data_IF_616002037948
#
_entry.id   IF_616002037948
#
_cell.length_a   1.000
_cell.length_b   1.000
_cell.length_c   1.000
_cell.angle_alpha   90.00
_cell.angle_beta   90.00
_cell.angle_gamma   90.00
#
_symmetry.space_group_name_H-M   'P 1'
#
loop_
_entity.id
_entity.type
_entity.pdbx_description
1 polymer ?
#
# COMPACT_ATOMS: atom_id res chain seq x y z
N UNK A 1 -26.53 36.60 -21.88
CA UNK A 1 -25.60 35.16 -21.12
C UNK A 1 -24.06 35.81 -19.99
N UNK A 2 -23.88 35.01 -18.89
CA UNK A 2 -22.78 34.94 -18.44
C UNK A 2 -22.52 33.56 -18.55
N UNK A 3 -21.09 33.92 -18.11
CA UNK A 3 -20.27 32.86 -18.14
C UNK A 3 -19.76 32.12 -17.05
N UNK A 4 -19.73 30.56 -16.95
CA UNK A 4 -20.00 30.26 -15.72
C UNK A 4 -18.87 28.90 -16.13
N UNK A 5 -18.29 28.81 -14.63
CA UNK A 5 -17.36 27.20 -14.81
C UNK A 5 -17.98 26.11 -13.99
N UNK A 6 -17.94 24.99 -14.23
CA UNK A 6 -18.55 24.15 -13.41
C UNK A 6 -17.29 23.06 -13.48
N UNK A 7 -17.19 21.94 -12.31
CA UNK A 7 -16.83 20.53 -12.30
C UNK A 7 -17.69 19.45 -12.32
N UNK A 8 -17.98 18.37 -13.77
CA UNK A 8 -18.37 17.89 -13.72
C UNK A 8 -17.84 16.34 -13.97
N UNK A 9 -18.39 15.09 -13.79
CA UNK A 9 -17.47 13.74 -13.92
C UNK A 9 -18.09 13.71 -15.52
N UNK A 10 -17.14 12.91 -15.76
CA UNK A 10 -17.12 12.52 -17.25
C UNK A 10 -18.45 11.46 -17.80
N UNK A 11 -18.73 10.96 -16.71
CA UNK A 11 -20.37 10.29 -17.22
C UNK A 11 -21.15 11.30 -17.08
N UNK A 12 -21.35 12.31 -16.22
CA UNK A 12 -22.09 13.77 -16.54
C UNK A 12 -21.97 14.47 -17.58
N UNK A 13 -21.00 14.51 -18.06
CA UNK A 13 -21.00 14.61 -19.51
C UNK A 13 -21.55 14.23 -20.70
N UNK A 14 -21.22 13.03 -20.38
CA UNK A 14 -22.54 11.88 -21.84
C UNK A 14 -23.27 11.44 -21.23
N UNK A 15 -24.62 12.36 -20.38
CA UNK A 15 -25.39 12.32 -20.25
C UNK A 15 -25.92 13.65 -20.87
N UNK A 16 -25.41 14.64 -20.51
CA UNK A 16 -25.27 16.50 -21.18
C UNK A 16 -25.28 16.10 -22.83
N UNK A 17 -24.18 15.32 -23.48
CA UNK A 17 -24.26 15.01 -24.99
C UNK A 17 -25.24 14.06 -25.31
N UNK A 18 -25.30 13.43 -24.96
CA UNK A 18 -26.77 12.57 -25.05
C UNK A 18 -28.05 12.95 -25.43
N UNK A 19 -28.16 13.70 -24.29
CA UNK A 19 -29.83 14.24 -23.91
C UNK A 19 -29.88 15.23 -24.34
N UNK A 20 -28.45 16.08 -24.76
CA UNK A 20 -28.46 17.98 -24.59
C UNK A 20 -29.05 18.55 -23.39
N UNK A 21 -28.95 18.07 -22.90
CA UNK A 21 -29.66 18.55 -20.86
C UNK A 21 -29.06 17.78 -19.98
N UNK A 22 -28.71 18.73 -19.13
CA UNK A 22 -28.27 18.20 -17.56
C UNK A 22 -28.91 19.50 -16.83
N UNK A 23 -28.54 19.26 -15.35
CA UNK A 23 -28.64 20.36 -14.25
C UNK A 23 -27.72 20.02 -13.52
N UNK A 24 -26.87 21.19 -13.24
CA UNK A 24 -25.72 21.67 -12.34
C UNK A 24 -26.36 22.09 -10.62
N UNK A 25 -25.09 21.62 -9.68
CA UNK A 25 -25.58 22.06 -8.61
C UNK A 25 -24.74 22.81 -8.27
N UNK A 26 -23.58 22.98 -9.24
CA UNK A 26 -22.56 24.37 -8.72
C UNK A 26 -21.81 24.98 -10.05
N UNK A 27 -22.04 25.99 -10.08
CA UNK A 27 -21.36 26.86 -10.89
C UNK A 27 -21.05 27.63 -10.33
N UNK A 28 -19.54 28.24 -10.96
CA UNK A 28 -19.04 30.07 -10.51
C UNK A 28 -18.83 30.96 -12.05
N UNK A 29 -19.83 31.84 -12.00
CA UNK A 29 -19.54 32.75 -12.71
C UNK A 29 -17.83 33.34 -13.17
N UNK A 30 -17.60 33.77 -14.40
CA UNK A 30 -16.15 34.74 -14.54
C UNK A 30 -16.52 35.44 -15.87
N UNK A 31 -15.69 35.97 -16.22
CA UNK A 31 -15.66 37.22 -17.35
C UNK A 31 -15.28 35.95 -18.79
N UNK A 32 -15.20 34.74 -18.95
CA UNK A 32 -15.62 33.74 -19.90
C UNK A 32 -13.71 33.50 -20.40
N UNK A 33 -12.63 33.88 -20.12
CA UNK A 33 -11.61 33.70 -20.02
C UNK A 33 -10.51 33.18 -19.48
N UNK A 34 -10.50 31.72 -19.78
CA UNK A 34 -10.17 30.37 -18.72
C UNK A 34 -8.52 30.58 -18.84
N UNK A 35 -8.04 31.07 -19.83
CA UNK A 35 -6.37 31.49 -19.93
C UNK A 35 -5.83 32.49 -18.98
N UNK A 36 -6.74 33.52 -19.17
CA UNK A 36 -6.17 34.59 -18.16
C UNK A 36 -6.41 34.31 -16.64
N UNK A 37 -7.19 33.43 -16.22
CA UNK A 37 -7.66 33.13 -14.79
C UNK A 37 -6.70 31.78 -14.67
N UNK A 38 -5.38 31.83 -15.23
CA UNK A 38 -4.38 30.45 -14.66
C UNK A 38 -3.80 30.75 -13.53
N UNK A 39 -4.30 31.94 -13.01
CA UNK A 39 -3.35 32.21 -11.59
C UNK A 39 -4.20 32.66 -10.87
N UNK A 40 -5.22 32.61 -11.08
CA UNK A 40 -6.49 33.05 -10.17
C UNK A 40 -6.86 32.01 -8.66
N UNK A 41 -6.31 31.55 -7.73
CA UNK A 41 -6.59 30.85 -6.82
C UNK A 41 -8.15 31.09 -6.11
N UNK A 42 -8.68 31.77 -6.36
CA UNK A 42 -9.88 32.40 -5.55
C UNK A 42 -11.27 31.73 -6.32
N UNK A 43 -10.49 32.24 -7.93
CA UNK A 43 -11.76 31.29 -8.59
C UNK A 43 -11.82 29.84 -8.67
N UNK A 44 -10.27 29.59 -8.58
CA UNK A 44 -9.87 28.04 -8.83
C UNK A 44 -10.81 27.25 -7.56
N UNK A 45 -10.39 27.71 -6.06
CA UNK A 45 -11.18 27.30 -5.25
C UNK A 45 -12.59 27.00 -4.67
N UNK A 46 -13.62 28.54 -5.52
CA UNK A 46 -14.93 28.50 -5.66
C UNK A 46 -15.53 26.83 -6.39
N UNK A 47 -14.59 27.08 -7.91
CA UNK A 47 -14.99 26.25 -8.69
C UNK A 47 -14.84 24.90 -8.27
N UNK A 48 -14.23 24.23 -7.25
CA UNK A 48 -13.43 23.28 -7.10
C UNK A 48 -13.74 22.60 -5.29
N UNK A 49 -14.63 23.80 -4.87
CA UNK A 49 -15.29 23.45 -3.28
C UNK A 49 -16.10 22.80 -3.15
N UNK A 50 -16.99 21.93 -4.21
CA UNK A 50 -17.81 20.72 -3.91
C UNK A 50 -17.41 19.75 -4.68
N UNK A 51 -16.31 19.66 -4.86
CA UNK A 51 -15.27 18.28 -5.62
C UNK A 51 -15.10 17.20 -4.69
N UNK A 52 -15.60 16.16 -5.00
CA UNK A 52 -15.18 15.00 -4.03
C UNK A 52 -13.92 14.06 -4.18
N UNK A 53 -13.30 13.19 -3.62
CA UNK A 53 -12.10 12.63 -4.00
C UNK A 53 -12.47 11.91 -5.31
N UNK A 54 -11.42 11.43 -5.82
CA UNK A 54 -11.66 10.96 -7.34
C UNK A 54 -10.23 10.14 -7.18
N UNK A 55 -10.31 9.30 -7.59
CA UNK A 55 -8.54 8.31 -7.82
C UNK A 55 -7.66 8.50 -9.41
N UNK A 56 -8.60 8.87 -9.93
CA UNK A 56 -8.02 9.15 -11.56
C UNK A 56 -8.38 10.75 -12.20
N UNK A 57 -7.46 11.63 -12.97
CA UNK A 57 -7.50 12.48 -13.01
C UNK A 57 -8.52 12.38 -14.26
N UNK A 58 -9.12 11.28 -15.17
CA UNK A 58 -10.13 11.80 -15.84
C UNK A 58 -11.62 11.21 -15.70
N UNK A 59 -11.38 11.45 -14.37
CA UNK A 59 -12.99 11.06 -13.69
C UNK A 59 -13.34 12.51 -13.72
N UNK A 60 -13.09 13.25 -13.82
CA UNK A 60 -13.87 14.57 -13.98
C UNK A 60 -13.55 15.60 -14.86
N UNK A 61 -14.37 16.51 -15.44
CA UNK A 61 -13.63 17.91 -16.34
C UNK A 61 -14.02 18.89 -15.60
N UNK A 62 -13.47 19.97 -16.77
CA UNK A 62 -14.39 21.48 -16.19
C UNK A 62 -15.05 21.75 -17.16
N UNK A 63 -16.35 21.91 -16.79
CA UNK A 63 -16.96 22.84 -18.15
C UNK A 63 -16.96 23.90 -18.30
N UNK A 64 -17.15 24.92 -19.74
CA UNK A 64 -17.12 26.01 -19.59
C UNK A 64 -18.52 26.04 -20.18
N UNK A 65 -19.44 26.98 -19.49
CA UNK A 65 -20.58 27.06 -20.79
C UNK A 65 -21.32 28.69 -20.17
N UNK A 66 -22.42 29.08 -20.88
CA UNK A 66 -23.46 30.17 -21.00
C UNK A 66 -24.43 30.63 -20.11
N UNK A 67 -25.01 31.06 -19.58
CA UNK A 67 -26.48 31.11 -18.84
C UNK A 67 -27.03 32.13 -18.72
N UNK A 68 -28.21 32.43 -18.95
CA UNK A 68 -29.19 33.42 -18.86
C UNK A 68 -29.84 33.86 -17.74
N UNK A 69 -29.62 32.84 -16.70
CA UNK A 69 -30.56 32.76 -15.37
C UNK A 69 -29.32 33.67 -14.26
N UNK A 70 -29.98 34.37 -13.69
CA UNK A 70 -29.57 34.22 -12.16
C UNK A 70 -29.82 33.26 -11.26
N UNK A 71 -29.03 32.15 -11.45
CA UNK A 71 -29.42 30.95 -10.92
C UNK A 71 -29.40 30.86 -9.22
N UNK A 72 -30.29 30.94 -8.96
CA UNK A 72 -31.04 30.99 -7.12
C UNK A 72 -30.19 29.11 -6.77
N UNK A 73 -30.34 28.85 -7.14
CA UNK A 73 -29.62 27.04 -6.74
C UNK A 73 -29.42 25.96 -7.77
N UNK A 74 -30.14 25.93 -8.99
CA UNK A 74 -29.45 24.94 -9.94
C UNK A 74 -29.34 25.39 -11.24
N UNK A 75 -27.76 25.00 -11.98
CA UNK A 75 -27.48 25.24 -13.06
C UNK A 75 -28.18 24.37 -14.58
N UNK A 76 -29.28 25.14 -14.98
CA UNK A 76 -29.73 24.38 -16.37
C UNK A 76 -28.80 24.66 -17.38
N UNK A 77 -28.03 23.35 -17.80
CA UNK A 77 -27.18 24.04 -19.08
C UNK A 77 -27.87 22.86 -20.46
N UNK A 78 -28.08 23.36 -21.40
CA UNK A 78 -28.05 22.69 -22.88
C UNK A 78 -26.59 22.74 -23.39
N UNK A 79 -26.22 21.68 -24.09
CA UNK A 79 -25.53 21.68 -25.02
C UNK A 79 -25.27 22.40 -25.65
N UNK A 80 -25.51 23.33 -26.64
CA UNK A 80 -26.08 24.42 -27.33
C UNK A 80 -25.01 25.54 -26.57
N UNK A 81 -24.99 25.75 -25.47
CA UNK A 81 -24.70 26.77 -24.47
C UNK A 81 -23.26 26.31 -24.03
N UNK A 82 -22.81 25.05 -24.30
CA UNK A 82 -21.25 25.33 -23.94
C UNK A 82 -19.75 25.33 -24.86
N UNK A 83 -19.12 26.32 -24.12
CA UNK A 83 -18.05 26.79 -24.71
C UNK A 83 -16.83 26.45 -24.67
N UNK A 84 -16.69 25.29 -23.91
CA UNK A 84 -15.29 24.53 -23.76
C UNK A 84 -15.46 23.44 -22.31
N UNK A 85 -14.17 22.80 -23.02
CA UNK A 85 -13.92 21.52 -22.01
C UNK A 85 -12.88 21.88 -21.88
N UNK A 86 -12.55 20.92 -20.53
CA UNK A 86 -11.08 21.20 -20.05
C UNK A 86 -10.59 20.00 -19.42
N UNK A 87 -9.62 19.68 -19.51
CA UNK A 87 -9.24 18.14 -18.54
C UNK A 87 -8.52 18.80 -17.48
N UNK A 88 -8.41 18.21 -16.29
CA UNK A 88 -7.51 18.12 -15.56
C UNK A 88 -6.21 18.33 -15.72
N UNK A 89 -5.31 17.37 -16.17
CA UNK A 89 -3.97 17.35 -17.18
C UNK A 89 -4.03 16.42 -18.11
N UNK A 90 -2.47 16.64 -19.26
CA UNK A 90 -2.60 15.67 -20.09
C UNK A 90 -3.01 14.53 -20.61
N UNK A 91 -2.77 13.62 -19.02
CA UNK A 91 -3.10 11.96 -19.66
C UNK A 91 -4.75 12.08 -18.88
N UNK A 92 -5.48 12.57 -18.66
CA UNK A 92 -6.63 13.08 -18.48
C UNK A 92 -7.67 13.32 -20.08
N UNK A 93 -6.87 13.85 -20.53
CA UNK A 93 -6.99 14.58 -22.09
C UNK A 93 -6.66 13.28 -23.01
N UNK A 94 -5.54 12.58 -22.92
CA UNK A 94 -5.18 10.94 -23.58
C UNK A 94 -6.42 10.28 -23.72
N UNK A 95 -6.78 9.93 -22.12
CA UNK A 95 -7.55 8.75 -21.97
C UNK A 95 -9.03 9.10 -22.27
N UNK A 96 -9.36 10.42 -22.33
CA UNK A 96 -10.92 11.06 -22.63
C UNK A 96 -10.99 11.40 -24.30
N UNK A 97 -10.06 11.54 -24.99
CA UNK A 97 -10.02 11.82 -26.38
C UNK A 97 -9.98 10.22 -27.02
N UNK A 98 -9.73 9.26 -26.54
CA UNK A 98 -10.12 7.58 -26.53
C UNK A 98 -11.64 7.39 -26.90
N UNK A 99 -12.05 7.95 -25.39
CA UNK A 99 -13.13 7.62 -25.02
C UNK A 99 -14.37 7.92 -25.68
N UNK A 100 -14.25 9.62 -25.93
CA UNK A 100 -15.28 10.49 -26.38
C UNK A 100 -15.48 10.03 -28.01
N UNK A 101 -16.31 11.01 -28.44
CA UNK A 101 -16.86 11.30 -29.88
C UNK A 101 -15.78 12.53 -30.22
N UNK A 102 -15.16 11.87 -31.23
CA UNK A 102 -13.72 12.55 -32.06
C UNK A 102 -14.17 13.80 -32.33
N UNK A 103 -15.49 14.08 -32.13
CA UNK A 103 -15.91 15.95 -32.65
C UNK A 103 -15.71 16.59 -31.47
N UNK A 104 -15.31 15.99 -30.25
CA UNK A 104 -15.14 16.62 -29.13
C UNK A 104 -14.32 17.42 -28.85
N UNK A 105 -14.05 18.46 -28.83
CA UNK A 105 -12.22 18.90 -28.32
C UNK A 105 -12.59 18.79 -27.07
N UNK A 106 -11.14 18.54 -26.72
CA UNK A 106 -10.69 19.23 -25.11
C UNK A 106 -9.25 19.53 -25.18
N UNK A 107 -9.47 20.54 -23.89
CA UNK A 107 -8.39 21.56 -23.95
C UNK A 107 -7.89 20.79 -22.29
N UNK A 108 -6.56 21.52 -21.92
CA UNK A 108 -6.10 21.01 -20.83
C UNK A 108 -6.11 22.32 -20.36
N UNK A 109 -6.89 21.81 -18.86
CA UNK A 109 -6.78 23.13 -18.14
C UNK A 109 -5.51 23.57 -17.69
N UNK A 110 -5.81 25.15 -17.62
CA UNK A 110 -4.45 26.13 -17.20
C UNK A 110 -3.94 26.34 -15.73
N UNK A 111 -5.05 25.47 -14.81
CA UNK A 111 -4.59 24.80 -13.52
C UNK A 111 -4.64 23.33 -12.96
N UNK A 112 -3.69 23.06 -14.07
CA UNK A 112 -3.05 21.22 -13.85
C UNK A 112 -2.50 21.33 -13.01
N UNK A 113 -1.45 22.05 -12.29
CA UNK A 113 -0.64 22.01 -10.98
C UNK A 113 -1.11 22.01 -10.04
N UNK A 114 -2.42 22.74 -10.00
CA UNK A 114 -3.31 23.29 -8.59
C UNK A 114 -4.13 22.20 -8.61
N UNK A 115 -4.85 21.66 -9.87
CA UNK A 115 -5.44 20.42 -9.33
C UNK A 115 -4.50 19.33 -8.65
N UNK A 116 -3.51 18.78 -9.71
CA UNK A 116 -2.65 17.89 -8.85
C UNK A 116 -2.36 18.30 -7.19
N UNK A 117 -2.08 19.40 -6.60
CA UNK A 117 -2.06 19.78 -5.47
C UNK A 117 -3.47 20.00 -4.25
N UNK A 118 -4.31 19.71 -5.26
CA UNK A 118 -6.04 19.64 -4.76
C UNK A 118 -6.33 18.19 -4.82
N UNK A 119 -5.56 17.22 -5.54
CA UNK A 119 -5.79 15.26 -5.57
C UNK A 119 -5.21 15.23 -4.39
N UNK A 120 -4.01 15.73 -4.16
CA UNK A 120 -3.17 15.38 -2.57
C UNK A 120 -3.89 15.91 -1.33
N UNK A 121 -4.26 16.66 -1.19
CA UNK A 121 -5.55 17.34 -0.65
C UNK A 121 -6.68 16.53 0.08
N UNK A 122 -6.85 16.26 -1.18
CA UNK A 122 -8.10 15.49 -0.95
C UNK A 122 -8.28 13.90 -0.59
N UNK A 123 -6.79 13.13 -1.16
CA UNK A 123 -6.25 11.87 -0.66
C UNK A 123 -5.77 12.57 1.09
N UNK A 124 -5.33 13.24 1.64
CA UNK A 124 -5.17 13.80 3.42
C UNK A 124 -6.34 13.57 4.29
N UNK A 125 -7.30 13.80 3.65
CA UNK A 125 -8.77 14.33 4.22
C UNK A 125 -9.76 12.66 3.99
N UNK A 126 -9.04 12.07 3.32
CA UNK A 126 -9.93 10.87 3.12
C UNK A 126 -8.31 9.40 4.01
N UNK A 127 -7.51 10.30 4.01
CA UNK A 127 -7.03 9.14 5.05
C UNK A 127 -6.96 9.81 6.15
N UNK A 128 -7.36 10.91 6.82
CA UNK A 128 -7.93 11.00 8.19
C UNK A 128 -9.24 10.41 8.38
N UNK A 129 -10.32 10.32 7.56
CA UNK A 129 -11.35 9.22 7.59
C UNK A 129 -10.98 8.29 7.80
N UNK A 130 -10.50 7.24 7.45
CA UNK A 130 -9.83 6.20 8.01
C UNK A 130 -9.61 6.03 9.70
N UNK A 131 -9.24 7.50 10.26
CA UNK A 131 -8.80 7.53 11.70
C UNK A 131 -10.50 7.12 12.41
N UNK A 132 -12.29 7.80 11.89
CA UNK A 132 -12.79 7.48 12.50
C UNK A 132 -13.49 6.40 12.12
N UNK A 133 -13.31 5.68 11.27
CA UNK A 133 -13.56 4.65 11.00
C UNK A 133 -13.15 3.37 12.13
N UNK A 134 -11.68 3.30 12.19
CA UNK A 134 -11.12 2.54 13.41
C UNK A 134 -11.49 2.85 14.00
N UNK A 135 -12.14 4.38 14.69
CA UNK A 135 -12.31 4.72 15.95
C UNK A 135 -13.37 3.52 16.41
N UNK A 136 -14.79 3.87 15.74
CA UNK A 136 -15.58 3.03 15.60
C UNK A 136 -15.80 2.09 15.67
N UNK A 137 -14.72 1.42 14.87
CA UNK A 137 -14.47 -0.45 14.68
C UNK A 137 -13.52 -0.61 16.24
N UNK A 138 -12.84 -0.16 16.72
CA UNK A 138 -12.76 -0.58 18.08
C UNK A 138 -13.10 0.45 18.94
N UNK A 139 -13.94 1.02 19.28
CA UNK A 139 -14.95 1.60 20.41
C UNK A 139 -14.18 2.75 20.95
N UNK A 140 -13.61 3.53 20.38
CA UNK A 140 -12.65 4.57 21.06
C UNK A 140 -12.92 5.61 21.70
N UNK A 141 -12.47 6.56 22.46
CA UNK A 141 -13.58 7.49 22.98
C UNK A 141 -12.74 9.00 22.30
N UNK A 142 -13.95 9.72 21.98
CA UNK A 142 -13.18 11.02 21.30
C UNK A 142 -12.12 12.11 22.49
N UNK A 143 -12.05 11.78 23.75
CA UNK A 143 -11.26 11.98 24.46
C UNK A 143 -9.60 11.72 24.35
N UNK A 144 -9.07 10.27 23.83
CA UNK A 144 -8.03 9.74 23.35
C UNK A 144 -8.02 10.21 22.43
N UNK A 145 -9.00 10.46 20.86
CA UNK A 145 -8.62 11.35 20.05
C UNK A 145 -8.12 12.22 19.55
N UNK A 146 -8.98 13.44 20.55
CA UNK A 146 -7.94 14.43 20.85
C UNK A 146 -6.64 14.46 21.51
N UNK A 147 -6.41 12.95 22.30
CA UNK A 147 -4.40 13.63 22.58
C UNK A 147 -3.78 13.08 21.74
N UNK A 148 -4.51 12.07 21.14
CA UNK A 148 -3.36 11.72 19.70
C UNK A 148 -3.18 12.77 18.72
N UNK A 149 -4.33 13.61 18.51
CA UNK A 149 -4.19 14.65 17.61
C UNK A 149 -3.31 15.87 18.09
N UNK A 150 -3.30 15.91 19.42
CA UNK A 150 -1.91 16.48 20.18
C UNK A 150 -0.99 15.93 19.90
N UNK A 151 -0.72 15.08 20.35
CA UNK A 151 1.26 13.94 19.73
C UNK A 151 1.47 14.29 18.59
N UNK A 152 0.47 13.72 17.26
CA UNK A 152 0.64 14.00 15.80
C UNK A 152 -0.03 14.63 15.27
N UNK A 153 0.02 16.25 15.26
CA UNK A 153 0.03 17.24 14.76
C UNK A 153 -0.41 17.15 13.10
N UNK A 154 -1.29 17.98 12.78
CA UNK A 154 -1.49 18.10 11.51
C UNK A 154 -0.67 18.49 10.69
N UNK A 155 0.50 18.94 10.77
CA UNK A 155 1.66 18.98 9.95
C UNK A 155 2.71 17.93 10.40
N UNK A 156 2.74 17.13 11.18
CA UNK A 156 3.44 16.08 11.16
C UNK A 156 2.57 15.15 9.79
N UNK A 157 1.49 15.00 9.64
CA UNK A 157 1.17 14.32 9.09
C UNK A 157 0.73 14.84 7.49
N UNK A 158 0.84 16.19 7.31
CA UNK A 158 1.48 17.13 5.90
C UNK A 158 2.64 16.42 5.72
N UNK A 159 3.96 16.25 6.67
CA UNK A 159 4.78 16.28 6.38
C UNK A 159 4.98 14.29 5.52
N UNK A 160 4.55 13.80 6.58
CA UNK A 160 4.62 12.37 6.44
C UNK A 160 3.82 12.47 4.49
N UNK A 161 2.85 13.20 4.18
CA UNK A 161 2.40 12.54 2.81
C UNK A 161 3.08 13.84 1.88
N UNK A 162 3.65 14.91 1.81
CA UNK A 162 4.52 15.40 0.79
C UNK A 162 5.86 14.18 0.88
N UNK A 163 6.24 13.48 1.99
CA UNK A 163 7.31 13.06 1.74
C UNK A 163 6.82 11.90 0.44
N UNK A 164 6.09 11.33 0.52
CA UNK A 164 5.08 10.04 0.56
C UNK A 164 5.19 10.19 -1.40
N UNK A 165 4.66 11.97 -1.26
CA UNK A 165 4.15 11.80 -2.65
C UNK A 165 5.73 12.21 -3.64
N UNK A 166 6.44 13.30 -2.74
CA UNK A 166 7.40 13.65 -3.24
C UNK A 166 8.60 12.55 -3.53
N UNK A 167 8.55 11.14 -3.13
CA UNK A 167 9.27 9.65 -3.23
C UNK A 167 10.20 10.30 -2.38
N UNK A 168 10.36 10.66 -1.44
CA UNK A 168 11.70 11.44 -0.35
C UNK A 168 11.45 10.22 0.87
N UNK A 169 12.49 10.38 1.57
CA UNK A 169 12.30 9.62 2.95
C UNK A 169 13.24 10.33 3.98
N UNK A 170 12.74 9.83 5.44
CA UNK A 170 12.88 10.57 6.08
C UNK A 170 14.10 11.56 6.43
N UNK A 171 14.42 12.84 6.63
CA UNK A 171 15.46 13.31 7.01
C UNK A 171 15.78 14.88 7.27
N UNK A 172 17.04 14.72 8.39
CA UNK A 172 16.70 16.03 9.36
C UNK A 172 16.28 15.80 9.80
N UNK A 173 15.75 17.05 10.86
CA UNK A 173 15.30 17.51 12.68
C UNK A 173 13.29 16.87 12.10
N UNK A 174 13.19 15.90 11.78
CA UNK A 174 11.56 15.87 11.75
C UNK A 174 11.11 15.28 12.91
N UNK A 175 9.67 15.25 13.37
CA UNK A 175 9.50 14.16 14.18
C UNK A 175 9.39 12.89 14.24
N UNK A 176 9.50 11.78 15.10
CA UNK A 176 9.58 10.58 15.53
C UNK A 176 8.39 9.85 14.92
N UNK A 177 7.73 10.42 14.71
CA UNK A 177 6.19 10.00 14.33
C UNK A 177 6.25 10.06 12.16
N UNK A 178 7.17 10.74 12.17
CA UNK A 178 7.48 11.23 10.36
C UNK A 178 8.13 9.71 10.25
N UNK A 179 9.05 9.36 11.06
CA UNK A 179 10.31 7.89 10.98
C UNK A 179 9.33 6.67 10.90
N UNK A 180 8.72 6.73 11.78
CA UNK A 180 8.00 5.59 11.98
C UNK A 180 6.71 5.70 10.85
N UNK A 181 6.32 6.30 10.38
CA UNK A 181 4.85 6.04 9.49
C UNK A 181 5.45 5.80 8.12
N UNK A 182 6.63 6.45 7.66
CA UNK A 182 7.67 6.06 6.38
C UNK A 182 8.29 5.25 6.83
N UNK A 183 8.78 4.54 7.58
CA UNK A 183 9.55 3.22 7.95
C UNK A 183 9.10 2.50 6.89
N UNK A 184 9.66 1.45 6.25
CA UNK A 184 9.39 0.63 5.04
C UNK A 184 10.47 -0.27 5.19
N UNK A 185 10.13 -1.34 6.19
CA UNK A 185 11.19 -3.19 6.53
C UNK A 185 12.25 -3.26 5.73
N UNK A 186 13.21 -2.99 5.28
CA UNK A 186 14.29 -3.18 4.24
C UNK A 186 15.19 -4.50 4.75
N UNK A 187 15.08 -4.51 6.03
CA UNK A 187 16.29 -5.36 6.94
C UNK A 187 15.28 -6.71 7.43
N UNK A 188 16.66 -8.08 7.03
CA UNK A 188 16.26 -9.04 7.19
C UNK A 188 16.02 -9.54 8.79
N UNK A 189 15.31 -9.01 9.74
CA UNK A 189 14.70 -9.06 11.26
C UNK A 189 13.90 -10.01 11.12
N UNK A 190 14.20 -10.86 11.78
CA UNK A 190 13.46 -12.20 12.35
C UNK A 190 11.59 -12.08 12.15
N UNK A 191 11.07 -13.01 11.87
CA UNK A 191 9.76 -12.75 12.00
C UNK A 191 9.22 -12.69 12.83
N UNK A 192 7.75 -12.55 12.81
CA UNK A 192 6.80 -12.24 13.70
C UNK A 192 7.32 -11.06 14.80
N UNK A 193 6.31 -10.94 16.15
CA UNK A 193 6.80 -9.96 17.00
C UNK A 193 8.42 -9.66 17.24
N UNK A 194 8.98 -10.46 17.38
CA UNK A 194 10.45 -9.80 17.56
C UNK A 194 11.07 -9.01 16.18
N UNK A 195 10.42 -8.98 15.40
CA UNK A 195 10.75 -8.62 13.87
C UNK A 195 10.50 -6.53 14.13
N UNK A 196 9.10 -6.65 14.41
CA UNK A 196 8.40 -5.62 14.65
C UNK A 196 8.95 -4.76 15.90
N UNK A 197 9.39 -5.38 16.78
CA UNK A 197 10.36 -4.47 17.65
C UNK A 197 12.01 -4.93 17.54
N UNK A 198 12.64 -5.09 16.13
CA UNK A 198 13.68 -4.99 15.83
C UNK A 198 13.51 -3.59 14.62
N UNK A 199 12.41 -3.50 14.08
CA UNK A 199 12.13 -2.34 13.36
C UNK A 199 11.49 -1.33 14.25
N UNK A 200 11.29 -1.23 15.32
CA UNK A 200 11.06 -0.33 16.39
C UNK A 200 12.86 0.23 16.86
N UNK A 201 13.49 -0.28 17.02
CA UNK A 201 14.80 0.07 17.36
C UNK A 201 15.38 0.30 16.07
N UNK A 202 15.23 0.59 14.79
CA UNK A 202 15.48 0.50 13.40
C UNK A 202 15.02 2.09 13.37
N UNK A 203 13.63 2.44 13.80
CA UNK A 203 12.99 3.82 13.77
C UNK A 203 13.82 4.31 14.81
N UNK A 204 14.07 4.31 15.65
CA UNK A 204 14.54 4.77 16.87
C UNK A 204 15.81 5.18 16.62
N UNK A 205 16.78 4.48 15.84
CA UNK A 205 18.34 4.83 15.27
C UNK A 205 17.77 5.08 13.97
N UNK A 206 16.97 5.83 13.06
CA UNK A 206 17.09 6.53 11.86
C UNK A 206 16.71 7.79 12.27
N UNK A 207 15.76 7.88 13.46
CA UNK A 207 15.13 9.11 14.34
C UNK A 207 16.53 9.97 14.76
N UNK A 208 17.06 9.47 15.50
CA UNK A 208 18.75 9.73 15.99
C UNK A 208 19.57 9.79 15.32
N UNK A 209 19.51 9.46 14.01
CA UNK A 209 21.05 10.10 12.64
C UNK A 209 20.12 11.11 11.90
N UNK A 210 18.70 11.26 12.01
CA UNK A 210 18.24 12.09 11.27
C UNK A 210 18.43 11.73 9.83
N UNK A 211 18.04 10.52 9.44
CA UNK A 211 17.72 10.17 8.59
C UNK A 211 17.68 8.66 8.18
N UNK A 212 17.02 7.76 7.16
CA UNK A 212 17.24 6.42 6.55
C UNK A 212 18.38 5.51 6.75
N UNK A 213 19.06 4.94 7.84
CA UNK A 213 19.69 4.15 7.57
C UNK A 213 19.97 2.68 7.34
N UNK A 214 20.22 2.33 6.23
CA UNK A 214 20.25 0.81 5.13
C UNK A 214 21.18 0.03 6.51
N UNK A 215 20.65 -1.41 5.81
CA UNK A 215 21.05 -3.00 6.64
C UNK A 215 20.32 -3.49 8.09
N UNK A 216 20.91 -4.03 8.78
CA UNK A 216 20.41 -4.76 10.09
C UNK A 216 20.85 -3.67 11.26
N UNK A 217 20.45 -2.24 10.83
CA UNK A 217 20.85 -1.48 12.18
C UNK A 217 20.36 -1.84 13.82
N UNK A 218 19.38 -2.58 13.62
CA UNK A 218 18.78 -3.23 15.19
C UNK A 218 19.96 -3.85 16.07
N UNK A 219 20.32 -5.44 14.93
CA UNK A 219 21.86 -5.59 15.21
C UNK A 219 23.10 -5.27 15.75
N UNK A 220 23.03 -3.84 15.38
CA UNK A 220 24.05 -3.15 16.03
C UNK A 220 24.21 -2.91 18.07
N UNK A 221 23.08 -2.97 18.24
CA UNK A 221 22.05 -2.28 19.68
C UNK A 221 22.09 -3.91 20.58
N UNK A 222 22.50 -3.76 21.95
CA UNK A 222 22.18 -4.37 22.91
C UNK A 222 20.77 -4.84 23.38
N UNK A 223 19.82 -4.68 22.49
CA UNK A 223 18.09 -4.99 22.66
C UNK A 223 18.26 -6.22 21.88
N UNK A 224 18.91 -6.17 20.59
CA UNK A 224 18.71 -7.10 19.93
C UNK A 224 19.00 -8.46 19.87
N UNK A 225 19.92 -8.55 20.81
CA UNK A 225 20.71 -10.03 21.75
C UNK A 225 19.37 -10.57 22.65
N UNK A 226 18.63 -9.74 23.44
CA UNK A 226 18.51 -9.63 24.62
C UNK A 226 16.88 -10.38 23.91
N UNK A 227 16.44 -9.85 22.05
CA UNK A 227 15.12 -10.32 21.97
C UNK A 227 15.21 -11.58 21.36
N UNK A 228 16.42 -11.87 20.42
CA UNK A 228 16.83 -13.01 19.86
C UNK A 228 16.95 -13.99 20.93
N UNK A 229 17.22 -13.72 22.06
CA UNK A 229 17.42 -14.68 23.55
C UNK A 229 16.30 -15.39 23.65
N UNK A 230 15.09 -14.76 23.52
CA UNK A 230 13.50 -15.20 23.24
C UNK A 230 12.89 -15.38 22.23
N UNK A 231 13.09 -16.39 21.31
CA UNK A 231 12.45 -16.53 19.91
C UNK A 231 10.74 -16.74 19.90
N UNK A 232 10.30 -17.09 20.74
CA UNK A 232 8.92 -17.40 20.97
C UNK A 232 8.04 -16.26 22.32
N UNK A 233 8.98 -14.86 22.16
CA UNK A 233 8.43 -14.06 23.49
C UNK A 233 6.96 -13.45 22.65
N UNK A 234 6.09 -13.04 23.48
CA UNK A 234 5.49 -12.70 22.55
C UNK A 234 4.76 -10.50 23.65
N UNK A 235 4.43 -10.45 22.68
CA UNK A 235 4.25 -8.50 23.53
C UNK A 235 4.82 -7.87 24.08
N UNK A 236 4.10 -8.58 25.41
CA UNK A 236 4.27 -7.96 26.45
C UNK A 236 5.67 -8.03 27.30
N UNK A 237 6.51 -9.58 26.79
CA UNK A 237 7.80 -9.54 27.20
C UNK A 237 8.73 -8.87 26.40
N UNK A 238 8.07 -8.66 25.18
CA UNK A 238 9.30 -7.87 24.46
C UNK A 238 9.12 -6.15 24.83
N UNK A 239 8.07 -5.62 25.29
CA UNK A 239 7.29 -4.26 25.94
C UNK A 239 8.14 -4.43 27.55
N UNK A 240 8.40 -5.55 28.05
CA UNK A 240 9.36 -5.17 29.12
C UNK A 240 10.78 -5.07 29.10
N UNK A 241 11.12 -6.37 28.45
CA UNK A 241 12.58 -5.98 27.56
C UNK A 241 13.01 -4.42 27.44
N UNK A 242 11.83 -4.19 26.77
CA UNK A 242 12.65 -2.50 26.02
C UNK A 242 12.26 -1.66 27.61
N UNK A 243 11.37 -1.98 28.26
CA UNK A 243 11.11 -0.87 29.29
C UNK A 243 12.44 -0.90 30.10
N UNK A 244 12.73 -1.79 30.33
CA UNK A 244 14.02 -2.15 31.46
C UNK A 244 15.13 -1.11 30.40
N UNK A 245 15.62 -1.11 28.93
CA UNK A 245 16.49 0.04 28.56
C UNK A 245 16.23 1.51 28.59
N UNK A 246 17.61 1.85 28.31
CA UNK A 246 17.19 3.52 27.85
C UNK A 246 16.36 3.95 27.37
N UNK A 247 16.17 3.58 25.81
CA UNK A 247 15.68 3.73 24.50
C UNK A 247 13.80 4.00 24.76
N UNK A 248 13.63 3.24 25.93
CA UNK A 248 11.94 4.11 26.40
C UNK A 248 12.12 4.77 26.37
N UNK A 249 12.35 5.33 28.05
CA UNK A 249 12.43 6.77 28.36
C UNK A 249 12.46 7.55 27.38
N UNK A 250 13.94 7.60 27.10
CA UNK A 250 14.00 8.27 25.47
C UNK A 250 13.04 8.97 24.47
N UNK A 251 12.51 7.64 24.06
CA UNK A 251 11.73 7.87 22.53
C UNK A 251 10.28 8.49 23.93
N UNK A 252 10.13 8.23 24.73
CA UNK A 252 8.78 8.50 25.85
C UNK A 252 8.52 10.26 25.73
N UNK A 253 9.96 10.42 26.17
CA UNK A 253 10.04 11.61 26.41
C UNK A 253 9.78 12.58 25.02
N UNK A 254 10.30 12.23 23.92
CA UNK A 254 10.17 12.50 22.56
C UNK A 254 8.59 12.32 21.99
N UNK A 255 8.43 11.80 22.08
CA UNK A 255 6.81 11.30 21.58
C UNK A 255 5.84 11.49 22.37
N UNK A 256 6.05 11.92 23.17
CA UNK A 256 4.84 12.58 25.05
C UNK A 256 4.39 11.33 25.07
N UNK A 257 4.20 9.94 25.22
CA UNK A 257 3.67 8.57 25.38
C UNK A 257 4.57 7.37 24.92
N UNK A 258 4.00 6.14 25.77
CA UNK A 258 4.87 5.38 25.47
C UNK A 258 5.54 4.51 24.01
N UNK A 259 6.29 5.05 23.42
CA UNK A 259 6.41 5.04 21.96
C UNK A 259 7.07 3.81 21.45
N UNK A 260 7.95 3.07 22.53
CA UNK A 260 8.23 1.52 22.80
C UNK A 260 7.07 0.71 22.89
N UNK A 261 5.97 1.36 22.91
CA UNK A 261 4.61 0.18 22.96
C UNK A 261 3.81 0.77 21.83
N UNK A 262 4.06 1.79 20.89
CA UNK A 262 3.14 2.03 19.61
C UNK A 262 3.88 1.65 18.67
N UNK A 263 5.10 1.64 18.29
CA UNK A 263 5.64 1.18 17.60
C UNK A 263 5.38 0.24 17.12
N UNK A 264 5.65 -0.83 17.63
CA UNK A 264 5.61 -1.94 17.45
C UNK A 264 4.47 -2.90 17.03
N UNK A 265 3.19 -1.88 18.06
CA UNK A 265 1.82 -2.38 17.70
C UNK A 265 1.22 -1.84 16.51
N UNK A 266 1.76 -0.76 15.96
CA UNK A 266 1.65 -0.08 14.79
C UNK A 266 2.15 -0.45 13.81
N UNK A 267 3.26 -0.88 13.59
CA UNK A 267 3.87 -1.66 12.94
C UNK A 267 3.25 -3.08 12.27
N UNK A 268 3.13 -3.96 13.63
CA UNK A 268 2.61 -4.86 13.42
C UNK A 268 0.98 -4.93 12.81
N UNK A 269 0.25 -4.21 13.30
CA UNK A 269 -1.26 -3.70 12.51
C UNK A 269 -1.02 -3.22 11.34
N UNK A 270 -0.27 -2.50 10.64
CA UNK A 270 -0.23 -2.12 9.44
C UNK A 270 0.40 -3.05 8.49
N UNK A 271 1.20 -4.93 9.22
CA UNK A 271 1.68 -5.50 8.31
C UNK A 271 0.43 -6.29 8.45
N UNK A 272 -0.31 -6.46 9.31
CA UNK A 272 -1.42 -6.90 9.54
C UNK A 272 -2.54 -6.76 8.56
N UNK A 273 -2.75 -5.52 8.30
CA UNK A 273 -3.53 -4.87 7.20
C UNK A 273 -3.24 -4.53 6.36
N UNK A 274 -2.05 -5.18 5.58
CA UNK A 274 -0.88 -4.17 4.32
C UNK A 274 -2.63 -4.00 2.99
N UNK A 275 -3.38 -4.96 3.12
CA UNK A 275 -4.02 -5.02 1.95
C UNK A 275 -5.17 -5.05 2.20
N UNK A 276 -5.70 -4.07 3.47
CA UNK A 276 -7.08 -3.69 4.25
C UNK A 276 -7.65 -4.53 4.70
N UNK A 277 -8.15 -3.76 5.46
CA UNK A 277 -9.30 -4.33 6.97
C UNK A 277 -10.86 -4.61 6.39
N UNK A 278 -10.65 -5.73 5.73
CA UNK A 278 -11.78 -6.12 4.98
C UNK A 278 -12.78 -6.70 5.46
N UNK A 279 -12.78 -7.47 7.08
CA UNK A 279 -13.53 -7.56 8.45
C UNK A 279 -13.26 -6.89 9.49
N UNK A 280 -14.38 -6.89 10.52
CA UNK A 280 -14.28 -6.16 11.55
C UNK A 280 -13.08 -7.24 12.29
N UNK A 281 -12.24 -6.80 12.96
CA UNK A 281 -11.37 -7.67 13.87
C UNK A 281 -12.45 -8.23 15.19
N UNK A 282 -11.93 -9.01 15.30
CA UNK A 282 -12.64 -9.89 16.74
C UNK A 282 -12.90 -9.47 18.01
N UNK A 283 -13.70 -9.52 18.53
CA UNK A 283 -14.22 -8.89 19.96
C UNK A 283 -12.70 -8.59 20.85
N UNK A 284 -11.72 -10.06 21.07
CA UNK A 284 -11.22 -11.01 21.40
C UNK A 284 -9.69 -9.72 21.38
N UNK A 285 -9.54 -9.88 19.71
CA UNK A 285 -8.12 -9.13 19.35
C UNK A 285 -8.43 -7.41 19.84
N UNK A 286 -9.39 -7.16 19.99
CA UNK A 286 -9.76 -5.34 19.84
C UNK A 286 -9.47 -5.41 21.94
N UNK A 287 -9.73 -6.06 22.44
CA UNK A 287 -10.01 -6.39 23.82
C UNK A 287 -8.24 -6.91 24.07
N UNK A 288 -7.84 -7.36 23.46
CA UNK A 288 -6.20 -8.36 23.80
C UNK A 288 -5.35 -6.66 23.52
N UNK A 289 -5.96 -5.47 22.42
CA UNK A 289 -4.93 -4.69 21.89
C UNK A 289 -4.86 -3.88 22.81
N UNK A 290 -6.72 -3.30 23.41
CA UNK A 290 -6.86 -2.09 24.03
C UNK A 290 -5.73 -2.43 25.90
N UNK A 291 -5.85 -3.91 25.83
CA UNK A 291 -5.21 -5.10 27.15
C UNK A 291 -3.71 -4.14 26.80
N UNK A 292 -2.86 -4.50 26.15
CA UNK A 292 -1.22 -4.92 25.86
C UNK A 292 -1.18 -2.96 25.65
N UNK A 293 -1.82 -2.01 24.65
CA UNK A 293 -1.56 -0.72 24.87
C UNK A 293 -2.00 0.14 25.39
N UNK A 294 -3.19 0.01 26.23
CA UNK A 294 -3.83 0.99 26.63
C UNK A 294 -3.58 2.40 25.70
N UNK A 295 -3.36 3.42 26.22
CA UNK A 295 -3.59 4.58 25.78
C UNK A 295 -2.87 4.56 24.32
N UNK A 296 -1.39 3.65 24.21
CA UNK A 296 -0.69 3.74 23.67
C UNK A 296 -1.64 2.86 22.17
N UNK A 297 -2.43 2.11 22.43
CA UNK A 297 -3.41 1.29 21.34
C UNK A 297 -4.16 2.30 20.96
N UNK A 298 -4.45 3.06 21.51
CA UNK A 298 -5.40 4.28 20.70
C UNK A 298 -4.62 5.01 19.76
N UNK A 299 -3.51 5.46 20.39
CA UNK A 299 -2.13 6.09 19.40
C UNK A 299 -1.83 5.14 17.87
N UNK A 300 -1.76 3.72 18.28
CA UNK A 300 -1.31 3.12 17.21
C UNK A 300 -2.65 2.74 16.00
N UNK A 301 -3.70 2.74 16.66
CA UNK A 301 -4.93 2.56 16.14
C UNK A 301 -4.95 4.23 15.07
N UNK A 302 -4.65 5.34 15.56
CA UNK A 302 -4.77 6.90 14.90
C UNK A 302 -3.67 6.47 13.94
N UNK A 303 -2.27 6.28 13.99
CA UNK A 303 -1.68 6.06 12.75
C UNK A 303 -2.00 5.01 11.48
N UNK A 304 -2.35 3.96 12.02
CA UNK A 304 -3.37 2.99 11.01
C UNK A 304 -4.52 3.70 10.54
N UNK A 305 -5.16 4.57 10.87
CA UNK A 305 -5.96 4.87 10.27
C UNK A 305 -5.66 6.04 9.48
N UNK A 306 -4.59 6.49 10.10
CA UNK A 306 -3.46 7.58 9.19
C UNK A 306 -3.66 6.79 7.50
N UNK A 307 -2.43 5.50 7.83
CA UNK A 307 -1.93 5.05 6.56
C UNK A 307 -2.97 4.08 5.82
N UNK A 308 -4.13 3.05 6.02
CA UNK A 308 -4.76 2.77 5.61
C UNK A 308 -5.92 3.89 4.57
N UNK A 309 -6.31 4.87 5.36
CA UNK A 309 -7.16 5.89 4.93
C UNK A 309 -8.66 4.59 5.06
N UNK A 310 -9.60 5.68 4.32
CA UNK A 310 -11.43 5.48 4.45
C UNK A 310 -11.25 4.12 3.27
N UNK A 311 -10.43 4.15 2.27
CA UNK A 311 -10.34 3.30 1.66
C UNK A 311 -10.21 1.90 1.41
N UNK A 312 -9.73 1.62 2.43
CA UNK A 312 -8.68 0.53 3.17
C UNK A 312 -9.12 0.47 4.42
N UNK A 313 -10.63 0.91 4.46
CA UNK A 313 -11.25 0.72 6.21
C UNK A 313 -12.49 0.28 6.26
N UNK A 314 -13.30 1.24 5.18
CA UNK A 314 -14.80 1.12 4.78
C UNK A 314 -15.16 -0.19 5.21
N UNK A 315 -14.59 -1.06 4.77
CA UNK A 315 -15.90 -2.95 4.57
C UNK A 315 -15.92 -3.46 5.80
N UNK A 316 -14.62 -3.32 6.82
CA UNK A 316 -15.26 -3.53 8.22
C UNK A 316 -15.38 -1.94 9.14
N UNK A 317 -16.07 -1.05 8.74
CA UNK A 317 -16.54 0.05 9.50
C UNK A 317 -17.76 -0.39 9.11
N UNK A 318 -18.19 -0.93 8.14
CA UNK A 318 -19.84 -0.67 7.52
C UNK A 318 -20.46 -2.43 8.20
N UNK A 319 -19.46 -3.40 8.71
CA UNK A 319 -19.53 -4.25 9.52
C UNK A 319 -19.84 -3.74 11.25
N UNK A 320 -19.57 -2.88 11.18
CA UNK A 320 -19.46 -2.03 12.76
C UNK A 320 -20.64 -1.07 12.86
N UNK A 321 -20.77 -0.09 11.76
CA UNK A 321 -21.67 1.05 12.27
C UNK A 321 -23.18 0.75 11.55
N UNK A 322 -23.74 -0.64 11.20
CA UNK A 322 -24.95 -1.00 10.87
C UNK A 322 -25.81 -0.25 10.32
N UNK A 323 -25.68 0.50 9.02
CA UNK A 323 -25.79 1.20 7.96
C UNK A 323 -27.24 0.96 7.56
N UNK A 324 -28.56 1.92 7.82
CA UNK A 324 -29.83 1.85 7.52
C UNK A 324 -30.30 0.77 6.52
N UNK A 325 -29.47 0.83 4.95
CA UNK A 325 -29.57 0.77 3.93
C UNK A 325 -28.85 -0.99 3.40
N UNK A 326 -28.08 -1.22 4.74
CA UNK A 326 -27.47 -2.47 4.57
C UNK A 326 -29.13 -3.38 4.98
N UNK A 327 -29.04 -5.05 3.93
CA UNK A 327 -29.40 -5.95 4.37
C UNK A 327 -29.63 -6.38 5.95
N UNK A 328 -30.52 -6.92 6.81
CA UNK A 328 -30.27 -7.42 8.17
C UNK A 328 -29.51 -8.08 7.79
N UNK A 329 -28.42 -8.88 8.87
CA UNK A 329 -27.47 -10.28 8.98
C UNK A 329 -28.27 -11.42 8.51
N UNK A 330 -29.60 -11.58 9.37
CA UNK A 330 -30.54 -12.46 9.08
C UNK A 330 -31.16 -12.81 8.20
N UNK A 331 -31.27 -11.80 6.92
CA UNK A 331 -31.97 -11.90 5.27
C UNK A 331 -30.90 -11.89 5.10
N UNK A 332 -29.62 -11.12 4.49
CA UNK A 332 -28.46 -11.43 3.62
C UNK A 332 -27.94 -13.07 4.17
N UNK A 333 -28.45 -13.83 5.02
CA UNK A 333 -27.99 -15.13 5.07
C UNK A 333 -28.74 -15.85 4.34
N UNK A 334 -30.49 -15.70 4.29
CA UNK A 334 -31.32 -16.43 3.58
C UNK A 334 -31.31 -16.40 2.24
N UNK A 335 -30.78 -15.53 1.23
CA UNK A 335 -30.27 -14.81 0.33
C UNK A 335 -29.03 -15.47 -0.12
N UNK A 336 -27.87 -15.76 0.71
CA UNK A 336 -26.32 -16.63 0.25
C UNK A 336 -26.48 -18.07 0.08
N UNK A 337 -27.70 -18.68 0.31
CA UNK A 337 -27.45 -20.46 0.00
C UNK A 337 -27.27 -20.52 -1.66
N UNK A 338 -27.44 -19.55 -2.14
CA UNK A 338 -27.20 -19.90 -3.81
C UNK A 338 -25.43 -19.38 -4.50
N UNK A 339 -25.40 -18.48 -3.71
CA UNK A 339 -23.56 -18.13 -3.97
C UNK A 339 -22.73 -18.44 -3.21
N UNK A 340 -23.02 -19.10 -2.03
CA UNK A 340 -21.80 -19.89 -1.19
C UNK A 340 -20.84 -21.12 -1.86
N UNK A 341 -21.32 -21.85 -3.49
CA UNK A 341 -20.69 -22.42 -3.34
C UNK A 341 -19.58 -22.20 -4.39
N UNK A 342 -18.93 -21.31 -4.52
CA UNK A 342 -17.79 -20.50 -5.29
C UNK A 342 -16.55 -20.09 -4.27
N UNK A 343 -16.97 -19.65 -3.08
CA UNK A 343 -15.90 -19.29 -2.32
C UNK A 343 -15.34 -19.81 -0.91
N UNK A 344 -15.87 -21.09 -0.96
CA UNK A 344 -15.38 -21.46 0.39
C UNK A 344 -14.37 -22.17 0.56
N UNK A 345 -13.74 -22.20 -0.37
CA UNK A 345 -12.24 -23.42 -0.39
C UNK A 345 -10.98 -22.59 0.31
N UNK A 346 -11.11 -21.21 0.64
CA UNK A 346 -10.21 -19.78 1.52
C UNK A 346 -10.42 -19.96 2.63
N UNK A 347 -11.61 -20.71 3.35
CA UNK A 347 -11.47 -19.73 4.74
C UNK A 347 -11.77 -21.17 5.59
N UNK A 348 -10.85 -22.34 5.44
CA UNK A 348 -10.46 -23.52 6.37
C UNK A 348 -8.59 -23.30 6.72
N UNK A 349 -8.24 -22.31 6.95
CA UNK A 349 -7.16 -22.29 7.32
C UNK A 349 -6.73 -20.62 7.47
N UNK A 350 -7.13 -20.23 8.89
CA UNK A 350 -6.34 -19.11 9.66
C UNK A 350 -7.15 -18.71 10.89
N UNK A 351 -7.51 -19.91 11.36
CA UNK A 351 -8.28 -20.08 12.99
C UNK A 351 -6.76 -20.65 13.61
N UNK A 352 -5.59 -20.36 13.49
CA UNK A 352 -4.81 -20.41 14.37
C UNK A 352 -5.10 -19.99 15.80
N UNK A 353 -5.87 -21.05 16.77
CA UNK A 353 -6.07 -20.94 17.86
C UNK A 353 -4.76 -21.63 18.77
N UNK A 354 -4.19 -20.91 19.59
CA UNK A 354 -2.81 -21.54 20.20
C UNK A 354 -3.16 -23.33 20.61
N UNK A 355 -2.93 -24.08 20.08
CA UNK A 355 -2.16 -25.09 21.03
C UNK A 355 -1.91 -26.21 20.15
N UNK A 356 -0.53 -27.17 20.29
CA UNK A 356 -0.26 -28.04 19.90
C UNK A 356 0.21 -29.10 18.90
N UNK A 357 0.99 -29.52 18.87
CA UNK A 357 1.94 -30.70 17.31
C UNK A 357 0.57 -31.77 17.82
N UNK A 358 1.18 -32.96 16.46
CA UNK A 358 1.56 -34.00 16.18
C UNK A 358 1.78 -34.38 14.56
N UNK A 359 2.85 -35.11 14.25
CA UNK A 359 3.10 -36.07 13.13
C UNK A 359 2.28 -36.30 12.07
N UNK A 360 2.45 -36.30 11.22
CA UNK A 360 2.47 -37.92 10.36
C UNK A 360 2.77 -37.60 8.71
N UNK A 361 3.72 -38.59 8.40
CA UNK A 361 3.80 -39.64 7.16
C UNK A 361 3.36 -39.31 6.14
N UNK A 362 4.46 -39.20 5.11
CA UNK A 362 4.85 -39.72 4.10
C UNK A 362 3.58 -40.67 3.23
N UNK A 363 3.32 -40.41 1.97
CA UNK A 363 2.96 -41.51 1.37
C UNK A 363 3.51 -41.29 -0.53
N UNK A 364 4.26 -41.90 -1.12
CA UNK A 364 5.39 -42.17 -1.94
C UNK A 364 4.54 -42.59 -3.33
N UNK A 365 4.54 -41.66 -4.79
CA UNK A 365 4.49 -42.62 -5.87
C UNK A 365 5.77 -42.05 -6.55
N UNK A 366 5.64 -42.84 -7.78
CA UNK A 366 6.89 -42.82 -8.64
C UNK A 366 6.59 -42.46 -9.86
N UNK A 367 8.18 -41.82 -10.49
CA UNK A 367 8.17 -42.02 -11.99
C UNK A 367 8.15 -41.98 -13.15
N UNK A 368 8.17 -41.00 -14.17
CA UNK A 368 8.01 -41.85 -15.62
C UNK A 368 8.45 -40.80 -16.62
N UNK A 369 9.68 -40.51 -16.75
CA UNK A 369 10.58 -40.23 -17.63
C UNK A 369 10.69 -40.28 -18.71
N UNK A 370 11.23 -39.13 -19.99
CA UNK A 370 11.49 -38.95 -21.49
C UNK A 370 11.06 -37.47 -21.89
N UNK A 371 12.42 -36.61 -21.99
CA UNK A 371 13.35 -36.74 -22.97
C UNK A 371 12.30 -35.89 -24.19
N UNK A 372 13.51 -34.80 -24.89
CA UNK A 372 14.60 -34.68 -25.04
C UNK A 372 15.36 -33.44 -25.95
N UNK A 373 15.82 -32.75 -25.89
CA UNK A 373 16.53 -32.04 -27.31
C UNK A 373 16.65 -30.26 -27.38
N UNK A 374 17.08 -29.53 -27.48
CA UNK A 374 18.62 -29.18 -27.59
C UNK A 374 19.21 -28.17 -28.61
N UNK A 375 19.88 -27.28 -27.71
CA UNK A 375 20.72 -26.82 -28.59
C UNK A 375 20.80 -25.28 -30.21
N UNK A 376 21.67 -24.02 -29.47
CA UNK A 376 22.77 -23.93 -29.21
C UNK A 376 23.26 -22.35 -30.02
N UNK A 377 24.23 -22.00 -29.23
CA UNK A 377 25.47 -20.99 -29.55
C UNK A 377 25.35 -19.33 -30.11
N UNK A 378 25.72 -18.79 -29.36
CA UNK A 378 25.94 -17.73 -29.39
C UNK A 378 27.31 -17.19 -30.48
N UNK A 379 27.59 -15.71 -30.11
CA UNK A 379 29.12 -14.96 -30.53
C UNK A 379 28.82 -13.51 -31.35
N UNK A 380 29.26 -12.78 -30.88
CA UNK A 380 30.25 -11.85 -30.47
C UNK A 380 30.38 -10.44 -30.62
N UNK A 381 30.44 -9.80 -29.79
CA UNK A 381 31.23 -8.32 -28.97
C UNK A 381 32.07 -7.05 -30.02
N UNK A 382 32.22 -5.94 -29.75
CA UNK A 382 32.71 -5.32 -28.94
C UNK A 382 32.37 -3.87 -28.62
N UNK A 383 32.39 -2.82 -27.19
CA UNK A 383 32.87 -2.10 -26.73
C UNK A 383 32.53 -0.32 -27.37
N UNK A 384 32.02 0.66 -26.68
CA UNK A 384 33.13 1.48 -25.84
C UNK A 384 32.18 2.42 -25.61
N UNK A 385 31.23 2.88 -24.22
CA UNK A 385 32.21 3.64 -23.41
C UNK A 385 31.75 5.10 -23.29
N UNK A 386 30.83 5.58 -22.02
CA UNK A 386 30.79 7.18 -21.68
C UNK A 386 29.87 7.72 -22.65
N UNK A 387 28.74 8.07 -22.30
CA UNK A 387 27.44 8.61 -21.78
C UNK A 387 26.41 8.38 -21.26
N UNK A 388 26.12 7.50 -20.56
CA UNK A 388 24.64 7.12 -20.52
C UNK A 388 24.27 6.58 -18.65
N UNK A 389 24.73 7.35 -17.93
CA UNK A 389 25.04 7.20 -16.81
C UNK A 389 23.80 7.32 -15.71
N UNK A 390 22.40 7.65 -15.94
CA UNK A 390 21.19 8.29 -15.00
C UNK A 390 19.69 7.86 -15.95
N UNK A 391 19.77 7.70 -17.60
CA UNK A 391 18.28 7.99 -17.64
C UNK A 391 17.66 5.98 -18.55
N UNK A 392 18.18 5.27 -18.29
CA UNK A 392 18.15 4.14 -18.91
C UNK A 392 17.51 2.82 -18.00
N UNK A 393 17.25 3.19 -16.96
CA UNK A 393 16.44 2.22 -16.27
C UNK A 393 15.30 1.98 -15.97
N UNK A 394 14.27 2.76 -16.97
CA UNK A 394 13.03 2.68 -16.85
C UNK A 394 12.07 3.12 -18.04
N UNK A 395 12.71 2.23 -18.83
CA UNK A 395 11.72 1.23 -20.45
C UNK A 395 12.45 0.10 -20.61
N UNK A 396 11.46 -0.87 -20.25
CA UNK A 396 11.47 -2.43 -20.96
C UNK A 396 10.54 -2.92 -19.45
N UNK A 397 9.42 -3.47 -19.60
CA UNK A 397 8.72 -4.01 -20.91
C UNK A 397 7.10 -4.08 -20.63
N UNK A 398 6.46 -3.69 -21.46
CA UNK A 398 5.00 -3.80 -22.02
C UNK A 398 5.12 -4.46 -23.08
N UNK A 399 4.71 -5.76 -23.12
CA UNK A 399 4.08 -7.02 -24.63
C UNK A 399 4.38 -8.54 -23.92
N UNK A 400 2.99 -9.02 -23.95
CA UNK A 400 1.53 -9.02 -24.38
C UNK A 400 0.79 -10.21 -23.54
N UNK A 401 -0.22 -10.08 -23.09
CA UNK A 401 -1.36 -10.72 -22.93
C UNK A 401 -1.10 -12.22 -22.80
N UNK A 402 -1.45 -13.04 -21.62
CA UNK A 402 -2.39 -14.15 -21.24
C UNK A 402 -2.09 -14.61 -20.29
N UNK A 403 -3.45 -14.64 -19.25
CA UNK A 403 -4.08 -14.97 -17.99
C UNK A 403 -3.54 -15.77 -17.41
N UNK A 404 -3.28 -14.97 -16.01
CA UNK A 404 -3.73 -15.47 -15.05
C UNK A 404 -3.40 -14.77 -13.66
N UNK A 405 -4.21 -14.23 -13.24
CA UNK A 405 -4.32 -13.31 -12.01
C UNK A 405 -3.61 -13.91 -10.49
N UNK A 406 -2.55 -13.53 -10.34
CA UNK A 406 -2.43 -13.05 -8.52
C UNK A 406 -0.52 -12.35 -8.39
N UNK A 407 -0.78 -10.93 -8.23
CA UNK A 407 0.16 -10.29 -7.74
C UNK A 407 0.21 -10.51 -6.54
N UNK A 408 1.89 -11.58 -6.17
CA UNK A 408 2.06 -11.51 -5.31
C UNK A 408 3.96 -11.50 -5.21
N UNK A 409 4.54 -10.24 -4.73
CA UNK A 409 6.07 -9.77 -5.51
C UNK A 409 7.25 -10.84 -4.90
N UNK A 410 6.90 -11.66 -4.86
CA UNK A 410 8.04 -13.07 -4.15
C UNK A 410 9.09 -12.98 -5.53
N UNK A 411 10.36 -12.18 -5.56
CA UNK A 411 11.36 -12.06 -7.05
C UNK A 411 11.84 -13.57 -6.91
N UNK A 412 11.34 -14.38 -8.07
CA UNK A 412 11.74 -15.54 -7.96
C UNK A 412 13.22 -15.53 -8.33
N UNK A 413 13.60 -16.72 -7.93
CA UNK A 413 15.16 -17.29 -8.14
C UNK A 413 15.22 -17.73 -9.37
N UNK A 414 16.57 -17.23 -9.95
CA UNK A 414 16.98 -17.40 -11.38
C UNK A 414 17.21 -19.12 -11.31
N UNK A 415 17.85 -19.65 -10.38
CA UNK A 415 18.16 -20.90 -9.87
C UNK A 415 18.59 -21.56 -8.30
N UNK A 416 18.91 -22.67 -8.07
CA UNK A 416 19.47 -22.85 -6.39
C UNK A 416 20.50 -23.80 -6.94
N UNK A 417 21.28 -23.64 -5.89
CA UNK A 417 22.58 -24.00 -5.69
C UNK A 417 22.81 -24.86 -4.41
N UNK A 418 23.37 -25.75 -4.33
CA UNK A 418 23.84 -26.55 -2.75
C UNK A 418 25.11 -26.76 -2.73
N UNK A 419 25.55 -26.80 -1.41
CA UNK A 419 27.31 -26.63 -0.99
C UNK A 419 26.60 -28.47 -0.44
N UNK A 420 27.52 -29.20 -0.56
CA UNK A 420 27.69 -30.58 0.26
C UNK A 420 28.44 -30.39 1.39
N UNK A 421 28.43 -30.64 2.63
CA UNK A 421 29.07 -30.50 4.29
C UNK A 421 29.40 -32.11 4.12
N UNK A 422 30.62 -32.01 4.44
CA UNK A 422 30.94 -33.70 5.18
C UNK A 422 30.23 -33.72 6.48
N UNK A 423 28.79 -34.73 7.02
CA UNK A 423 28.49 -34.48 8.23
C UNK A 423 27.68 -33.40 8.53
N UNK A 424 27.19 -32.56 8.03
CA UNK A 424 26.16 -32.00 8.29
C UNK A 424 24.74 -31.56 6.76
N UNK A 425 23.98 -31.16 7.14
CA UNK A 425 22.96 -30.74 6.59
C UNK A 425 23.36 -29.99 5.12
N UNK A 426 23.00 -30.61 4.24
CA UNK A 426 23.29 -29.58 2.88
C UNK A 426 22.71 -28.25 3.08
N UNK A 427 23.87 -27.16 2.45
CA UNK A 427 23.69 -25.45 2.65
C UNK A 427 22.80 -25.43 1.01
N UNK A 428 21.70 -25.24 0.96
CA UNK A 428 20.90 -24.57 -0.06
C UNK A 428 20.44 -23.08 -0.33
N UNK A 429 20.51 -22.92 -1.34
CA UNK A 429 20.16 -20.98 -1.74
C UNK A 429 20.09 -21.07 -2.90
N UNK A 430 18.99 -19.92 -3.33
CA UNK A 430 18.51 -19.40 -4.26
C UNK A 430 19.63 -18.20 -4.97
N UNK A 431 19.51 -17.97 -6.24
CA UNK A 431 20.48 -17.15 -7.15
C UNK A 431 19.07 -16.13 -7.70
N UNK A 432 19.53 -14.83 -7.57
CA UNK A 432 18.42 -14.22 -7.91
C UNK A 432 19.16 -13.48 -9.50
N UNK A 433 20.35 -12.97 -9.49
CA UNK A 433 21.45 -12.25 -10.61
C UNK A 433 22.56 -12.94 -10.64
N UNK A 434 23.27 -12.78 -11.51
CA UNK A 434 24.99 -13.39 -12.10
C UNK A 434 25.73 -12.88 -11.17
N UNK A 435 25.72 -11.81 -10.21
CA UNK A 435 26.69 -11.75 -9.00
C UNK A 435 26.23 -12.61 -8.20
N UNK A 436 25.66 -12.94 -7.27
CA UNK A 436 25.25 -14.02 -6.60
C UNK A 436 25.56 -15.62 -6.99
N UNK A 437 24.84 -15.60 -8.67
CA UNK A 437 25.73 -17.20 -8.97
C UNK A 437 27.26 -17.04 -8.83
N UNK A 438 28.07 -16.13 -9.00
CA UNK A 438 29.63 -16.23 -8.95
C UNK A 438 29.99 -15.86 -7.59
N UNK A 439 29.35 -15.66 -6.91
CA UNK A 439 29.75 -15.70 -5.00
C UNK A 439 29.46 -16.94 -4.96
N UNK A 440 28.51 -17.55 -5.00
CA UNK A 440 28.37 -18.93 -4.97
C UNK A 440 29.01 -20.20 -5.07
N UNK A 441 29.35 -19.84 -6.64
CA UNK A 441 30.20 -20.79 -7.16
C UNK A 441 31.83 -20.72 -6.55
N UNK A 442 32.38 -20.13 -6.41
CA UNK A 442 33.54 -19.44 -5.68
C UNK A 442 33.43 -19.81 -4.33
N UNK A 443 32.28 -19.98 -3.99
CA UNK A 443 32.05 -20.69 -2.67
C UNK A 443 31.81 -21.99 -2.97
N UNK A 444 32.33 -22.97 -3.53
CA UNK A 444 32.23 -24.15 -3.58
C UNK A 444 30.61 -24.73 -3.85
N UNK A 445 29.57 -23.57 -4.56
CA UNK A 445 28.27 -24.33 -4.64
C UNK A 445 27.96 -25.11 -5.98
N UNK A 446 27.22 -26.26 -6.06
CA UNK A 446 26.48 -26.58 -7.46
C UNK A 446 25.16 -26.16 -7.88
N UNK A 447 25.10 -26.22 -9.38
CA UNK A 447 23.80 -26.09 -9.30
C UNK A 447 23.20 -27.43 -9.03
N UNK A 448 21.57 -27.26 -8.48
CA UNK A 448 20.92 -28.21 -8.45
C UNK A 448 20.22 -28.51 -9.75
N UNK A 449 20.40 -29.88 -9.92
CA UNK A 449 19.71 -30.73 -11.09
C UNK A 449 19.28 -31.44 -10.68
N UNK A 450 18.82 -31.96 -9.47
CA UNK A 450 17.48 -32.73 -8.74
C UNK A 450 17.34 -32.40 -7.20
N UNK A 451 15.57 -32.22 -7.41
CA UNK A 451 14.99 -31.78 -6.22
C UNK A 451 15.13 -32.94 -5.09
N UNK A 452 15.83 -33.30 -4.29
CA UNK A 452 15.82 -34.22 -3.34
C UNK A 452 14.96 -33.75 -1.76
N UNK A 453 14.59 -34.83 -0.50
CA UNK A 453 14.02 -34.19 0.36
C UNK A 453 14.70 -33.02 0.85
N UNK A 454 15.70 -32.99 0.86
CA UNK A 454 16.90 -31.74 1.61
C UNK A 454 16.69 -30.42 0.92
N UNK A 455 16.41 -30.48 -0.55
CA UNK A 455 16.22 -28.88 -1.42
C UNK A 455 15.29 -28.99 -0.96
N UNK A 456 13.80 -29.67 -1.28
CA UNK A 456 12.53 -29.61 -1.31
C UNK A 456 12.26 -28.54 -0.07
N UNK A 457 13.09 -29.37 1.23
CA UNK A 457 12.75 -28.26 2.33
C UNK A 457 13.58 -27.15 3.08
N UNK A 458 14.33 -27.24 2.08
CA UNK A 458 15.15 -25.74 1.74
C UNK A 458 13.99 -24.58 0.90
N UNK A 459 14.00 -25.15 0.02
CA UNK A 459 12.70 -24.38 -1.02
C UNK A 459 11.46 -23.63 -0.34
N UNK A 460 11.01 -24.86 0.62
CA UNK A 460 9.98 -24.14 1.57
C UNK A 460 10.25 -23.57 2.66
N UNK A 461 11.27 -23.58 2.87
CA UNK A 461 12.08 -22.46 4.12
C UNK A 461 12.37 -21.15 3.55
N UNK A 462 12.28 -21.24 2.00
CA UNK A 462 12.38 -20.13 1.66
C UNK A 462 11.26 -18.97 1.30
N UNK A 463 10.22 -20.32 1.39
CA UNK A 463 8.75 -19.41 0.81
C UNK A 463 8.48 -19.79 -0.23
N UNK A 464 9.16 -20.88 -0.70
CA UNK A 464 8.42 -21.18 -2.55
C UNK A 464 8.34 -22.52 -2.39
N UNK A 465 7.26 -23.00 -3.36
CA UNK A 465 6.84 -24.29 -3.52
C UNK A 465 8.01 -25.13 -4.26
N UNK A 466 8.69 -25.85 -3.81
CA UNK A 466 9.12 -26.88 -4.66
C UNK A 466 8.58 -27.39 -5.67
N UNK A 467 7.41 -27.88 -5.81
CA UNK A 467 6.92 -28.16 -7.79
C UNK A 467 6.33 -27.59 -8.31
N UNK A 468 6.14 -25.77 -7.91
CA UNK A 468 5.94 -24.99 -8.82
C UNK A 468 7.57 -24.52 -9.00
N UNK A 469 8.39 -24.19 -8.24
CA UNK A 469 9.93 -24.11 -8.62
C UNK A 469 10.47 -25.05 -9.91
N UNK A 470 10.79 -26.71 -9.29
CA UNK A 470 11.00 -27.57 -9.97
C UNK A 470 10.14 -27.73 -11.68
N UNK A 471 9.29 -27.57 -11.73
CA UNK A 471 8.50 -27.18 -12.88
C UNK A 471 8.83 -25.94 -13.57
N UNK A 472 9.10 -24.67 -12.98
CA UNK A 472 9.45 -23.80 -13.25
C UNK A 472 10.98 -24.02 -14.32
N UNK A 473 11.42 -24.34 -13.45
CA UNK A 473 13.28 -23.97 -13.89
C UNK A 473 13.13 -25.64 -14.93
N UNK A 474 12.45 -26.64 -14.63
CA UNK A 474 12.46 -27.70 -15.46
C UNK A 474 12.22 -26.66 -16.73
N UNK A 475 10.97 -26.14 -17.06
CA UNK A 475 10.36 -25.84 -18.20
C UNK A 475 11.89 -24.55 -19.30
N UNK A 476 12.86 -24.26 -17.72
CA UNK A 476 13.71 -23.53 -18.64
C UNK A 476 14.89 -24.26 -19.26
N UNK A 477 14.98 -25.43 -19.42
CA UNK A 477 16.46 -26.54 -20.08
C UNK A 477 15.64 -26.50 -21.23
#
# INVERSE_FOLDING_TARGET
MTNYLAIIRKLDFVDLFKYGYFLLNHAVSFDGDVIAHKDDENLFKQVTSKMNLYEYSFEYLMIHFTSDKDVNEQFPIDVRNVKGLYTFDEEAKREMEISFDIRIQLHVSPWSEKFKKLHESLQIKQSLRGIDNLWTIFGLSEEEKNKCEQLITSDIIKEVFRELYAYERPFGNQSIWTYLMRYERHSFYPKGMIGYFCDFVHVYCNFSKKQELNGEVAETTQLYSQFIAKPKAQFAELSNIVAASPISSMTEEIAGCRFSVVAPLFLYLRALYADGMIHKPSQDFIDYSKRIGGFECAVAIYLLGVVLGYDKTYDAFYESAELPFFKKRAEALKDGDTRKKVTNSVLEGNSTSFRENEEYKTASFRIGENSSLGKSLANDVPNNSHLEGTLQRQKQLSFSTDEDSSHNTNILPLLWMKKKAKGKKADVRPVFDEEKYQQLKNSGYEIILRYDKTVNEAILSYGYDPEAEKKRLNKKK
#
